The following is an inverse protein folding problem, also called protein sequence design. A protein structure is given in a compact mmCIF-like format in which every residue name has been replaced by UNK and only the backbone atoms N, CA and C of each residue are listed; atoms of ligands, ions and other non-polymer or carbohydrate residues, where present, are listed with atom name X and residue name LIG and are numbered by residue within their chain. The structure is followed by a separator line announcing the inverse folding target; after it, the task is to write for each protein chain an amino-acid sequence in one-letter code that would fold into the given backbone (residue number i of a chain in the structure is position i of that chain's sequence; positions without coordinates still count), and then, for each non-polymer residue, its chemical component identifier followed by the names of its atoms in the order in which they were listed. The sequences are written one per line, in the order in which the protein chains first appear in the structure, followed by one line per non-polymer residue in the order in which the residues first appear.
data_IF_667347943334
#
_entry.id   IF_667347943334
#
_cell.length_a   1.000
_cell.length_b   1.000
_cell.length_c   1.000
_cell.angle_alpha   90.00
_cell.angle_beta   90.00
_cell.angle_gamma   90.00
#
_symmetry.space_group_name_H-M   'P 1'
#
loop_
_entity.id
_entity.type
_entity.pdbx_description
1 polymer ?
#
# COMPACT_ATOMS: atom_id res chain seq x y z
N UNK A 1 -4.40 40.93 10.20
CA UNK A 1 -4.45 40.01 9.00
C UNK A 1 -3.48 38.97 9.06
N UNK A 2 -3.90 37.58 9.57
CA UNK A 2 -3.01 36.50 10.14
C UNK A 2 -3.52 36.28 8.96
N UNK A 3 -1.91 35.53 7.87
CA UNK A 3 -2.00 35.10 6.69
C UNK A 3 -2.13 33.73 6.96
N UNK A 4 -3.04 33.08 6.75
CA UNK A 4 -3.62 31.20 6.75
C UNK A 4 -2.38 30.66 6.16
N UNK A 5 -1.31 30.08 6.78
CA UNK A 5 -0.22 28.98 5.72
C UNK A 5 -1.06 28.16 5.11
N UNK A 6 -1.45 27.57 3.83
CA UNK A 6 -1.81 26.97 3.06
C UNK A 6 -1.11 25.37 3.75
N UNK A 7 -1.85 24.53 4.41
CA UNK A 7 -1.78 23.37 4.76
C UNK A 7 -0.95 22.35 3.62
N UNK A 8 0.23 23.05 3.73
CA UNK A 8 0.92 21.85 2.38
C UNK A 8 1.40 20.52 2.49
N UNK A 9 0.99 19.84 1.75
CA UNK A 9 1.14 18.39 1.95
C UNK A 9 2.35 17.75 2.79
N UNK A 10 1.53 17.02 3.93
CA UNK A 10 2.52 16.03 4.69
C UNK A 10 3.03 14.89 4.43
N UNK A 11 2.90 14.38 3.06
CA UNK A 11 3.29 13.51 2.33
C UNK A 11 4.03 13.59 0.77
N UNK A 12 5.04 12.97 0.57
CA UNK A 12 5.48 13.33 -1.05
C UNK A 12 4.93 12.68 -1.64
N UNK A 13 3.79 12.88 -2.52
CA UNK A 13 3.27 12.56 -3.25
C UNK A 13 3.90 12.33 -4.57
N UNK A 14 5.12 12.21 -4.89
CA UNK A 14 5.97 11.65 -5.88
C UNK A 14 6.00 10.10 -5.55
N UNK A 15 6.25 9.86 -4.59
CA UNK A 15 6.67 8.76 -3.40
C UNK A 15 5.50 7.99 -2.90
N UNK A 16 4.69 8.85 -2.36
CA UNK A 16 3.23 8.10 -2.00
C UNK A 16 1.99 8.41 -2.16
N UNK A 17 0.71 7.27 -2.36
CA UNK A 17 -0.43 7.78 -2.47
C UNK A 17 -1.40 7.26 -1.62
N UNK A 18 -2.30 8.31 -1.13
CA UNK A 18 -3.44 7.81 -0.33
C UNK A 18 -4.90 6.97 -1.15
N UNK A 19 -4.73 5.91 -0.55
CA UNK A 19 -6.04 5.31 -0.43
C UNK A 19 -7.10 5.23 0.22
N UNK A 20 -8.34 5.48 -0.32
CA UNK A 20 -9.56 5.04 0.81
C UNK A 20 -9.95 3.99 1.27
N UNK A 21 -10.00 3.85 2.46
CA UNK A 21 -10.89 2.32 3.13
C UNK A 21 -11.80 2.94 4.05
N UNK A 22 -12.71 1.61 4.27
CA UNK A 22 -13.43 1.65 5.30
C UNK A 22 -12.70 1.92 6.69
N UNK A 23 -13.74 2.43 7.95
CA UNK A 23 -13.06 2.48 9.15
C UNK A 23 -13.08 1.63 9.65
N UNK A 24 -13.76 0.42 9.53
CA UNK A 24 -13.45 -0.84 10.58
C UNK A 24 -12.16 -1.29 9.75
N UNK A 25 -12.22 -1.70 8.60
CA UNK A 25 -11.11 -1.91 8.07
C UNK A 25 -9.65 -1.10 9.05
N UNK A 26 -9.81 0.11 8.69
CA UNK A 26 -8.23 0.73 9.64
C UNK A 26 -8.34 0.64 10.64
N UNK A 27 -9.47 0.18 11.32
CA UNK A 27 -9.06 -0.05 12.96
C UNK A 27 -8.75 -1.35 13.67
N UNK A 28 -9.35 -2.62 11.89
CA UNK A 28 -8.52 -3.44 12.49
C UNK A 28 -7.23 -3.25 11.87
N UNK A 29 -6.93 -2.83 11.13
CA UNK A 29 -5.58 -2.57 10.34
C UNK A 29 -4.73 -2.44 11.39
N UNK A 30 -4.98 -1.18 11.91
CA UNK A 30 -3.79 -0.63 13.09
C UNK A 30 -3.87 -1.45 14.28
N UNK A 31 -5.30 -2.49 14.83
CA UNK A 31 -4.87 -3.15 15.88
C UNK A 31 -3.80 -4.17 15.89
N UNK A 32 -3.92 -4.54 14.13
CA UNK A 32 -3.10 -5.80 13.70
C UNK A 32 -1.60 -5.35 14.02
N UNK A 33 -1.68 -3.74 13.78
CA UNK A 33 0.24 -3.84 13.90
C UNK A 33 0.39 -3.23 14.84
N UNK A 34 -0.42 -3.23 16.16
CA UNK A 34 -0.01 -3.19 17.37
C UNK A 34 0.63 -4.08 17.60
N UNK A 35 0.49 -5.29 17.13
CA UNK A 35 0.92 -6.70 17.54
C UNK A 35 1.86 -7.50 17.11
N UNK A 36 2.32 -6.53 15.84
CA UNK A 36 3.12 -7.90 14.93
C UNK A 36 4.04 -7.07 14.15
N UNK A 37 3.16 -6.03 13.35
CA UNK A 37 3.69 -5.02 12.34
C UNK A 37 4.13 -3.92 12.49
N UNK A 38 4.79 -3.34 12.79
CA UNK A 38 5.51 -1.69 13.53
C UNK A 38 4.22 -0.64 12.75
N UNK A 39 4.30 -0.97 11.47
CA UNK A 39 3.34 0.13 10.90
C UNK A 39 2.42 0.06 9.99
N UNK A 40 1.31 0.68 9.60
CA UNK A 40 0.51 0.21 8.56
C UNK A 40 0.61 -0.11 7.22
N UNK A 41 1.24 1.20 6.75
CA UNK A 41 1.74 0.98 5.28
C UNK A 41 3.06 -0.29 5.09
N UNK A 42 3.91 -0.88 5.70
CA UNK A 42 4.21 -1.94 5.84
C UNK A 42 3.66 -3.48 5.21
N UNK A 43 2.50 -3.16 6.45
CA UNK A 43 1.01 -4.67 6.41
C UNK A 43 0.59 -4.26 5.30
N UNK A 44 0.48 -3.50 4.79
CA UNK A 44 -0.52 -3.02 3.54
C UNK A 44 0.76 -3.79 1.89
N UNK A 45 2.20 -2.92 1.98
CA UNK A 45 2.99 -3.49 1.24
C UNK A 45 2.81 -5.15 1.45
N UNK A 46 3.12 -5.60 2.51
CA UNK A 46 3.10 -7.05 2.58
C UNK A 46 1.95 -7.59 2.18
N UNK A 47 0.89 -7.35 2.24
CA UNK A 47 -0.37 -8.01 2.04
C UNK A 47 -0.48 -7.90 0.36
N UNK A 48 0.07 -6.67 -0.43
CA UNK A 48 -0.33 -6.74 -2.10
C UNK A 48 0.93 -7.77 -2.21
N UNK A 49 2.39 -7.69 -1.77
CA UNK A 49 3.04 -8.62 -2.66
C UNK A 49 2.84 -9.84 -2.39
N UNK A 50 2.53 -10.64 -1.14
CA UNK A 50 1.56 -11.82 -0.77
C UNK A 50 1.05 -12.84 -1.53
N UNK A 51 0.01 -11.10 -2.29
CA UNK A 51 -1.59 -11.78 -2.99
C UNK A 51 -0.62 -11.63 -4.44
N UNK A 52 0.46 -11.00 -4.76
CA UNK A 52 1.37 -10.61 -5.94
C UNK A 52 2.00 -12.11 -5.95
N UNK A 53 2.58 -12.80 -4.86
CA UNK A 53 3.04 -14.09 -5.21
C UNK A 53 2.00 -15.18 -5.77
N UNK A 54 0.97 -15.06 -4.98
CA UNK A 54 0.21 -16.26 -4.87
C UNK A 54 -0.30 -15.85 -6.84
N UNK A 55 -0.82 -14.86 -7.31
CA UNK A 55 -0.82 -14.54 -8.41
C UNK A 55 -0.17 -15.41 -9.43
N UNK A 56 1.34 -14.75 -9.11
CA UNK A 56 2.08 -15.23 -9.98
C UNK A 56 2.03 -17.06 -10.42
N UNK A 57 1.96 -17.39 -9.32
CA UNK A 57 1.98 -18.97 -8.87
C UNK A 57 0.92 -19.38 -9.52
N UNK A 58 -0.06 -19.28 -9.63
CA UNK A 58 -0.95 -19.21 -10.27
C UNK A 58 -0.86 -19.49 -12.13
N UNK A 59 -0.69 -18.13 -12.41
CA UNK A 59 -0.06 -18.26 -13.68
C UNK A 59 1.16 -18.69 -13.85
N UNK A 60 1.74 -19.40 -13.27
CA UNK A 60 3.00 -20.05 -13.51
C UNK A 60 4.01 -19.08 -13.81
N UNK A 61 4.27 -18.05 -13.79
CA UNK A 61 5.30 -16.67 -13.93
C UNK A 61 5.76 -16.78 -13.01
N UNK A 62 6.78 -15.71 -13.08
CA UNK A 62 8.12 -15.77 -11.63
C UNK A 62 7.75 -14.34 -11.14
N UNK A 63 7.58 -14.23 -9.66
CA UNK A 63 7.23 -13.28 -9.06
C UNK A 63 7.91 -11.85 -9.88
N UNK A 64 8.91 -11.47 -10.37
CA UNK A 64 9.69 -10.58 -10.61
C UNK A 64 9.08 -10.01 -11.81
N UNK A 65 8.68 -10.68 -12.97
CA UNK A 65 8.32 -10.91 -14.31
C UNK A 65 6.89 -10.49 -14.08
N UNK A 66 5.93 -10.78 -13.04
CA UNK A 66 4.94 -10.50 -12.85
C UNK A 66 4.34 -8.90 -12.20
N UNK A 67 5.42 -8.73 -11.12
CA UNK A 67 5.80 -7.25 -10.60
C UNK A 67 5.99 -6.49 -11.86
N UNK A 68 6.82 -6.63 -12.73
CA UNK A 68 7.01 -5.78 -13.42
C UNK A 68 6.43 -5.65 -14.87
N UNK A 69 5.41 -6.65 -15.09
CA UNK A 69 3.93 -6.53 -15.73
C UNK A 69 2.99 -5.91 -15.46
N UNK A 70 2.46 -5.23 -14.01
CA UNK A 70 1.84 -5.12 -13.24
C UNK A 70 2.02 -3.48 -13.27
N UNK A 71 3.48 -3.53 -12.95
CA UNK A 71 3.91 -2.11 -12.85
C UNK A 71 3.82 -1.35 -14.42
N UNK A 72 4.02 -1.93 -15.21
CA UNK A 72 3.66 -1.15 -16.53
C UNK A 72 2.82 -1.46 -17.51
N UNK A 73 1.46 -1.68 -16.74
CA UNK A 73 0.23 -1.53 -17.15
C UNK A 73 -0.11 -3.02 -18.24
N UNK A 74 0.60 -3.89 -18.07
CA UNK A 74 0.38 -5.12 -18.93
C UNK A 74 -0.25 -5.92 -18.23
N UNK A 75 -1.61 -5.98 -18.17
CA UNK A 75 -2.33 -7.63 -17.16
C UNK A 75 -3.25 -8.30 -18.25
#
# INVERSE_FOLDING_TARGET
MAKTTPIGNKMDISKWKSVAIRIDDYKILKSLCGKKFRAPASMISKLVHDYCKYQASKEKVKYEVFIKNLLNGKH
#
